data_IF_047636548597
#
_entry.id   IF_047636548597
#
_cell.length_a   1.000
_cell.length_b   1.000
_cell.length_c   1.000
_cell.angle_alpha   90.00
_cell.angle_beta   90.00
_cell.angle_gamma   90.00
#
_symmetry.space_group_name_H-M   'P 1'
#
loop_
_entity.id
_entity.type
_entity.pdbx_description
1 polymer ?
#
# COMPACT_ATOMS: atom_id res chain seq x y z
N UNK A 1 22.06 -4.93 -6.46
CA UNK A 1 21.66 -3.69 -5.39
C UNK A 1 20.90 -4.12 -4.36
N UNK A 2 21.24 -4.18 -2.98
CA UNK A 2 19.71 -4.62 -2.43
C UNK A 2 19.68 -3.52 -1.35
N UNK A 3 18.43 -3.11 -2.26
CA UNK A 3 18.09 -1.75 -1.19
C UNK A 3 17.70 -1.63 0.19
N UNK A 4 18.32 -2.08 1.20
CA UNK A 4 18.36 -2.30 2.55
C UNK A 4 16.85 -1.29 3.04
N UNK A 5 15.41 -1.58 2.89
CA UNK A 5 14.45 -0.56 2.93
C UNK A 5 14.68 -0.71 4.34
N UNK A 6 14.68 0.43 5.60
CA UNK A 6 14.65 0.70 6.52
C UNK A 6 13.10 0.69 7.04
N UNK A 7 12.58 0.10 8.17
CA UNK A 7 11.55 -0.17 8.95
C UNK A 7 10.37 1.29 9.18
N UNK A 8 10.72 2.18 8.82
CA UNK A 8 10.60 3.62 9.19
C UNK A 8 10.09 4.42 8.17
N UNK A 9 9.72 3.74 7.03
CA UNK A 9 9.66 5.14 5.72
C UNK A 9 8.30 5.90 5.62
N UNK A 10 8.22 6.47 5.61
CA UNK A 10 6.87 7.55 5.35
C UNK A 10 6.21 7.25 4.37
N UNK A 11 5.41 7.08 4.06
CA UNK A 11 4.25 7.02 2.35
C UNK A 11 3.04 7.77 2.73
N UNK A 12 3.01 8.82 2.10
CA UNK A 12 1.31 9.53 1.92
C UNK A 12 0.43 8.69 0.49
N UNK A 13 -0.56 8.08 0.99
CA UNK A 13 -1.80 7.22 -0.04
C UNK A 13 -2.01 8.94 -1.14
N UNK A 14 -1.56 8.77 -2.38
CA UNK A 14 -2.19 9.31 -3.00
C UNK A 14 -3.06 8.89 -4.18
N UNK A 15 -3.99 7.56 -3.82
CA UNK A 15 -4.76 7.05 -5.11
C UNK A 15 -5.77 6.23 -3.67
N UNK A 16 -6.77 5.80 -3.98
CA UNK A 16 -7.85 4.91 -3.23
C UNK A 16 -8.05 4.15 -4.22
N UNK A 17 -7.58 4.21 -6.01
CA UNK A 17 -8.05 3.32 -6.65
C UNK A 17 -8.15 1.91 -6.55
N UNK A 18 -9.29 1.06 -6.99
CA UNK A 18 -9.21 -0.68 -6.75
C UNK A 18 -7.37 -0.96 -7.74
N UNK A 19 -6.66 -1.63 -7.23
CA UNK A 19 -5.91 -2.17 -8.44
C UNK A 19 -5.97 -4.11 -8.12
N UNK A 20 -6.97 -4.43 -7.46
CA UNK A 20 -7.35 -5.64 -7.96
C UNK A 20 -9.00 -5.81 -7.70
N UNK A 21 -8.92 -5.80 -9.18
CA UNK A 21 -10.54 -6.73 -9.83
C UNK A 21 -10.64 -7.78 -9.61
N UNK A 22 -10.95 -8.99 -8.60
CA UNK A 22 -11.33 -9.87 -8.80
C UNK A 22 -12.45 -10.06 -10.03
N UNK A 23 -12.79 -10.88 -10.74
CA UNK A 23 -14.14 -11.45 -11.81
C UNK A 23 -14.37 -11.76 -10.44
N UNK A 24 -15.81 -11.29 -11.13
CA UNK A 24 -17.49 -11.20 -10.32
C UNK A 24 -17.29 -10.94 -8.65
N UNK A 25 -16.24 -9.92 -8.06
CA UNK A 25 -16.44 -9.43 -7.20
C UNK A 25 -16.70 -7.93 -7.55
N UNK A 26 -17.87 -7.31 -7.21
CA UNK A 26 -18.50 -6.01 -6.70
C UNK A 26 -17.44 -4.79 -6.70
N UNK A 27 -16.75 -5.81 -5.23
CA UNK A 27 -16.40 -4.37 -5.00
C UNK A 27 -14.87 -4.25 -5.14
N UNK A 28 -14.46 -3.05 -5.56
CA UNK A 28 -13.10 -2.74 -5.44
C UNK A 28 -12.15 -3.74 -4.68
N UNK A 29 -11.54 -4.61 -4.86
CA UNK A 29 -10.74 -4.93 -3.79
C UNK A 29 -9.50 -4.35 -4.06
N UNK A 30 -8.66 -4.28 -2.15
CA UNK A 30 -7.62 -3.86 -1.43
C UNK A 30 -7.75 -2.09 -1.60
N UNK A 31 -8.90 -1.57 -1.04
CA UNK A 31 -8.58 -0.15 -1.05
C UNK A 31 -9.03 0.74 -0.56
N UNK A 32 -10.31 -0.04 0.57
CA UNK A 32 -11.02 0.24 1.30
C UNK A 32 -10.30 0.98 2.54
N UNK A 33 -9.30 0.34 3.13
CA UNK A 33 -8.79 0.53 4.44
C UNK A 33 -7.88 1.90 4.20
N UNK A 34 -7.60 2.72 2.78
CA UNK A 34 -6.38 3.37 2.82
C UNK A 34 -7.51 4.67 2.82
N UNK A 35 -7.09 5.84 3.45
CA UNK A 35 -7.53 7.09 3.59
C UNK A 35 -6.60 7.70 2.36
N UNK A 36 -6.91 8.47 1.42
CA UNK A 36 -6.95 9.57 0.80
C UNK A 36 -6.02 10.72 1.53
N UNK A 37 -4.57 10.88 1.04
CA UNK A 37 -4.02 11.77 1.75
C UNK A 37 -3.50 11.47 2.70
N UNK A 38 -3.69 10.23 3.44
CA UNK A 38 -2.91 10.36 4.74
C UNK A 38 -1.76 9.24 4.91
N UNK A 39 -1.02 9.47 6.04
CA UNK A 39 0.36 8.96 5.86
C UNK A 39 0.31 7.99 6.63
N UNK A 40 1.52 6.83 6.29
CA UNK A 40 1.34 5.81 6.91
C UNK A 40 2.71 5.57 6.81
N UNK A 41 3.13 3.94 7.94
CA UNK A 41 4.27 3.55 8.17
C UNK A 41 4.53 2.49 6.74
N UNK A 42 5.66 2.35 6.50
CA UNK A 42 5.89 1.49 4.98
C UNK A 42 7.23 0.68 6.15
N UNK A 43 6.07 -0.35 5.99
CA UNK A 43 7.32 -1.80 6.72
C UNK A 43 8.52 -2.51 6.11
N UNK A 44 8.05 -2.34 4.62
CA UNK A 44 8.73 -3.00 3.39
C UNK A 44 7.96 -3.07 2.09
N UNK A 45 8.87 -3.05 0.84
CA UNK A 45 8.20 -3.13 0.11
C UNK A 45 8.87 -4.61 -1.19
N UNK A 46 7.72 -4.88 -1.34
CA UNK A 46 7.74 -6.73 -1.97
C UNK A 46 7.77 -6.25 -3.56
N UNK A 47 7.80 -7.51 -4.04
CA UNK A 47 8.11 -7.38 -5.73
C UNK A 47 8.56 -6.47 -6.65
N UNK A 48 9.96 -6.52 -6.16
CA UNK A 48 11.14 -5.76 -6.52
C UNK A 48 10.56 -4.01 -6.45
N UNK A 49 9.48 -3.64 -5.37
CA UNK A 49 9.19 -2.55 -5.09
C UNK A 49 7.77 -2.07 -5.41
N UNK A 50 7.21 -3.05 -6.43
CA UNK A 50 5.81 -2.85 -7.19
C UNK A 50 4.73 -2.84 -6.15
N UNK A 51 4.85 -3.60 -5.04
CA UNK A 51 4.02 -3.42 -3.65
C UNK A 51 4.88 -2.94 -2.25
N UNK A 52 4.17 -1.93 -1.66
CA UNK A 52 4.41 -1.59 -0.46
C UNK A 52 3.03 -2.50 0.58
N UNK A 53 4.21 -2.97 1.78
CA UNK A 53 3.26 -3.50 2.90
C UNK A 53 3.75 -2.16 3.78
N UNK A 54 2.04 -1.81 4.27
CA UNK A 54 2.50 -0.52 5.49
C UNK A 54 1.49 -1.00 6.68
N UNK A 55 1.70 -0.64 7.85
CA UNK A 55 0.88 -0.32 9.32
C UNK A 55 -0.20 1.00 8.94
N UNK A 56 -1.27 -0.09 8.54
CA UNK A 56 -3.18 0.51 8.08
C UNK A 56 -3.39 0.28 9.11
N UNK A 57 -4.70 0.64 9.32
CA UNK A 57 -6.08 0.41 10.17
C UNK A 57 -6.48 -1.36 10.05
N UNK A 58 -6.17 -1.40 9.72
CA UNK A 58 -6.53 -2.76 9.25
C UNK A 58 -6.29 -4.03 10.61
N UNK A 59 -7.05 -4.44 10.90
CA UNK A 59 -6.63 -5.83 11.69
C UNK A 59 -5.30 -7.05 10.93
N UNK A 60 -5.90 -7.25 9.65
CA UNK A 60 -4.82 -7.97 8.49
C UNK A 60 -3.40 -7.32 7.81
N UNK A 61 -2.97 -7.94 7.46
CA UNK A 61 -1.45 -7.76 6.69
C UNK A 61 -1.76 -7.61 5.31
N UNK A 62 -1.88 -6.43 4.63
CA UNK A 62 -2.26 -5.87 3.37
C UNK A 62 -1.00 -5.92 2.67
N UNK A 63 -0.75 -6.08 1.00
CA UNK A 63 0.32 -5.13 0.50
C UNK A 63 -0.66 -4.44 -0.63
N UNK A 64 -0.05 -3.39 -0.80
CA UNK A 64 -0.89 -2.38 -1.75
C UNK A 64 0.18 -1.89 -2.85
N UNK A 65 -0.17 -1.60 -3.85
CA UNK A 65 0.54 -1.41 -5.35
C UNK A 65 1.23 0.18 -4.43
N UNK A 66 2.63 0.26 -5.03
CA UNK A 66 3.71 1.19 -4.74
C UNK A 66 3.02 2.59 -5.48
N UNK A 67 2.53 2.47 -6.54
CA UNK A 67 1.97 3.59 -7.28
C UNK A 67 0.73 3.74 -6.44
N UNK A 68 0.26 3.61 -5.32
CA UNK A 68 -0.72 4.53 -5.05
C UNK A 68 -0.26 5.24 -3.63
N UNK A 69 1.10 5.28 -3.67
CA UNK A 69 1.64 6.20 -2.28
C UNK A 69 2.80 7.20 -3.29
N UNK A 70 3.60 8.07 -2.27
CA UNK A 70 4.66 8.83 -2.47
C UNK A 70 5.16 9.05 -1.57
N UNK A 71 6.06 8.76 -1.22
CA UNK A 71 7.54 8.76 -0.38
C UNK A 71 7.37 10.95 0.10
N UNK A 72 7.66 10.98 1.59
CA UNK A 72 7.61 11.86 2.22
C UNK A 72 8.79 12.67 2.42
#
# INVERSE_FOLDING_TARGET
MATSWQPTTLVQCISVKPWLKLPGDDEPGGCHDLTLGRIYEMLGAEANGALYRIIDDSDDDFLYPASHFKEV
#
